data_IF_703071064709
#
_entry.id   IF_703071064709
#
_cell.length_a   1.000
_cell.length_b   1.000
_cell.length_c   1.000
_cell.angle_alpha   90.00
_cell.angle_beta   90.00
_cell.angle_gamma   90.00
#
_symmetry.space_group_name_H-M   'P 1'
#
loop_
_entity.id
_entity.type
_entity.pdbx_description
1 polymer ?
#
# COMPACT_ATOMS: atom_id res chain seq x y z
N UNK A 1 6.79 -0.25 31.45
CA UNK A 1 7.60 -1.40 30.55
C UNK A 1 6.90 -2.64 30.44
N UNK A 2 5.50 -3.06 31.07
CA UNK A 2 5.75 -4.77 30.88
C UNK A 2 5.55 -5.12 28.83
N UNK A 3 5.19 -4.35 28.24
CA UNK A 3 4.63 -4.36 26.94
C UNK A 3 6.04 -4.51 25.91
N UNK A 4 7.41 -3.47 26.05
CA UNK A 4 8.23 -3.54 25.33
C UNK A 4 8.89 -5.23 25.75
N UNK A 5 8.58 -5.77 26.68
CA UNK A 5 9.51 -6.97 27.20
C UNK A 5 8.48 -8.42 26.26
N UNK A 6 7.34 -7.50 25.78
CA UNK A 6 6.42 -8.58 25.45
C UNK A 6 7.15 -8.37 23.62
N UNK A 7 8.05 -7.92 23.55
CA UNK A 7 8.50 -7.74 21.72
C UNK A 7 7.94 -6.61 20.89
N UNK A 8 7.00 -6.15 21.46
CA UNK A 8 6.20 -4.97 20.85
C UNK A 8 7.08 -3.93 20.66
N UNK A 9 7.12 -3.59 19.39
CA UNK A 9 7.97 -2.82 18.60
C UNK A 9 7.17 -1.03 19.24
N UNK A 10 8.26 -0.40 19.57
CA UNK A 10 8.08 1.38 19.72
C UNK A 10 7.30 2.20 19.25
N UNK A 11 6.90 1.78 17.79
CA UNK A 11 6.47 2.47 16.81
C UNK A 11 4.83 1.77 16.83
N UNK A 12 5.07 0.59 17.16
CA UNK A 12 3.64 -0.08 17.50
C UNK A 12 2.79 0.86 18.95
N UNK A 13 3.96 0.96 19.80
CA UNK A 13 3.16 1.74 21.22
C UNK A 13 3.15 3.24 21.07
N UNK A 14 3.95 3.82 20.20
CA UNK A 14 3.45 5.29 19.60
C UNK A 14 2.23 5.41 18.96
N UNK A 15 1.68 4.50 17.95
CA UNK A 15 0.66 3.95 17.71
C UNK A 15 -0.27 4.20 18.20
N UNK A 16 -0.38 3.17 19.34
CA UNK A 16 -1.57 2.93 20.43
C UNK A 16 -1.55 4.30 20.92
N UNK A 17 -0.20 4.72 21.44
CA UNK A 17 -0.31 6.19 22.60
C UNK A 17 -1.27 6.83 21.40
N UNK A 18 -1.40 7.43 20.52
CA UNK A 18 -1.74 7.91 19.44
C UNK A 18 -3.14 8.34 19.55
N UNK A 19 -3.94 6.57 19.75
CA UNK A 19 -5.58 5.81 19.56
C UNK A 19 -5.50 6.61 20.84
N UNK A 20 -4.69 6.25 22.41
CA UNK A 20 -5.43 6.95 23.40
C UNK A 20 -5.41 8.52 23.42
N UNK A 21 -4.60 9.37 22.99
CA UNK A 21 -4.58 10.58 23.23
C UNK A 21 -5.76 11.22 22.46
N UNK A 22 -6.15 10.28 20.99
CA UNK A 22 -6.93 10.40 20.02
C UNK A 22 -9.05 10.19 20.90
N UNK A 23 -8.85 9.56 21.92
CA UNK A 23 -10.22 8.84 22.66
C UNK A 23 -10.26 10.01 23.33
N UNK A 24 -9.31 10.15 24.24
CA UNK A 24 -9.07 11.34 25.44
C UNK A 24 -9.68 12.89 24.97
N UNK A 25 -9.11 12.94 23.89
CA UNK A 25 -9.69 14.57 23.19
C UNK A 25 -11.27 13.98 22.74
N UNK A 26 -11.24 13.12 22.21
CA UNK A 26 -13.10 12.60 21.87
C UNK A 26 -14.32 12.87 23.18
N UNK A 27 -13.33 12.45 24.34
CA UNK A 27 -13.86 12.44 25.76
C UNK A 27 -13.67 14.20 26.37
N UNK A 28 -13.12 15.06 25.85
CA UNK A 28 -13.66 16.53 25.81
C UNK A 28 -12.32 16.48 27.51
N UNK A 29 -11.46 15.47 27.31
CA UNK A 29 -10.18 15.90 28.09
C UNK A 29 -8.57 16.18 27.20
N UNK A 30 -8.91 17.11 26.47
CA UNK A 30 -7.52 17.85 25.93
C UNK A 30 -6.56 18.05 26.73
N UNK A 31 -6.48 18.46 28.05
CA UNK A 31 -5.41 18.60 28.60
C UNK A 31 -4.64 17.52 28.91
N UNK A 32 -5.23 16.49 29.42
CA UNK A 32 -4.98 15.38 29.97
C UNK A 32 -4.06 14.63 28.76
N UNK A 33 -4.72 14.88 27.60
CA UNK A 33 -4.67 14.45 26.02
C UNK A 33 -2.67 15.19 26.01
N UNK A 34 -3.20 16.18 26.13
CA UNK A 34 -1.56 16.79 26.11
C UNK A 34 -0.48 16.81 26.82
N UNK A 35 -0.87 16.24 27.99
CA UNK A 35 -0.11 16.17 29.58
C UNK A 35 1.60 15.52 28.72
N UNK A 36 2.15 16.11 29.66
CA UNK A 36 3.62 15.62 29.57
C UNK A 36 3.31 14.61 30.19
N UNK A 37 2.62 14.16 30.66
CA UNK A 37 2.84 12.41 31.36
C UNK A 37 2.50 11.80 29.91
N UNK A 38 1.72 11.77 28.80
CA UNK A 38 1.61 10.98 28.20
C UNK A 38 2.08 10.76 26.92
N UNK A 39 3.09 12.11 27.07
CA UNK A 39 3.70 12.11 25.68
C UNK A 39 4.48 10.64 25.42
N UNK A 40 5.29 10.60 23.85
CA UNK A 40 5.85 9.54 24.17
C UNK A 40 7.82 9.88 24.50
N UNK A 41 8.11 10.75 25.15
CA UNK A 41 9.21 10.88 25.33
C UNK A 41 9.13 10.27 27.02
N UNK A 42 8.28 10.81 27.84
CA UNK A 42 8.10 10.69 29.15
C UNK A 42 7.83 9.07 29.23
N UNK A 43 6.86 8.26 28.30
CA UNK A 43 6.72 6.99 28.07
C UNK A 43 8.01 6.04 27.75
N UNK A 44 9.06 6.80 27.63
CA UNK A 44 10.63 6.13 26.83
C UNK A 44 10.56 5.38 25.45
N UNK A 45 9.16 6.31 24.86
CA UNK A 45 9.11 5.46 23.31
C UNK A 45 9.55 6.37 22.36
N UNK A 46 10.58 7.35 23.50
CA UNK A 46 11.26 8.36 21.68
C UNK A 46 11.84 7.11 21.09
N UNK A 47 12.40 7.97 19.88
CA UNK A 47 14.01 6.86 19.11
C UNK A 47 13.29 6.05 18.36
N UNK A 48 12.11 6.01 17.91
CA UNK A 48 11.45 4.97 17.48
C UNK A 48 12.11 5.32 15.92
N UNK A 49 12.44 4.35 15.13
CA UNK A 49 12.86 5.20 13.32
C UNK A 49 11.72 4.67 12.56
N UNK A 50 11.07 5.82 11.88
CA UNK A 50 10.13 5.58 10.50
C UNK A 50 10.59 4.75 9.76
N UNK A 51 11.93 4.51 9.42
CA UNK A 51 12.40 3.44 8.31
C UNK A 51 11.76 1.73 8.38
N UNK A 52 11.26 1.43 7.18
CA UNK A 52 10.59 0.22 7.19
C UNK A 52 11.83 -0.33 7.10
N UNK A 53 11.67 -1.97 7.72
CA UNK A 53 12.66 -3.19 7.69
C UNK A 53 12.37 -4.30 6.59
N UNK A 54 11.39 -3.76 5.37
CA UNK A 54 10.79 -4.01 4.45
C UNK A 54 12.07 -3.59 3.24
N UNK A 55 12.31 -4.82 2.56
CA UNK A 55 13.48 -4.71 1.09
C UNK A 55 12.58 -4.39 0.40
N UNK A 56 13.14 -3.97 -1.29
CA UNK A 56 12.20 -4.16 -2.44
C UNK A 56 12.89 -5.30 -2.79
N UNK A 57 11.50 -6.06 -3.78
CA UNK A 57 11.65 -7.45 -4.22
C UNK A 57 12.24 -7.05 -5.02
N UNK A 58 13.52 -8.12 -5.39
CA UNK A 58 14.52 -8.27 -6.51
C UNK A 58 13.37 -8.89 -7.86
N UNK A 59 14.37 -8.58 -9.22
CA UNK A 59 13.83 -8.91 -10.35
C UNK A 59 13.28 -10.80 -10.74
N UNK A 60 14.26 -11.15 -9.39
CA UNK A 60 14.46 -12.83 -10.47
C UNK A 60 13.20 -13.59 -8.86
N UNK A 61 13.72 -12.80 -7.96
CA UNK A 61 12.89 -13.36 -6.88
C UNK A 61 11.33 -12.97 -7.60
N UNK A 62 10.91 -11.57 -8.40
CA UNK A 62 9.57 -11.78 -8.55
C UNK A 62 9.27 -12.66 -9.70
N UNK A 63 9.96 -12.89 -10.73
CA UNK A 63 10.09 -14.49 -11.59
C UNK A 63 10.02 -15.50 -11.09
N UNK A 64 10.49 -15.81 -9.76
CA UNK A 64 10.07 -17.42 -9.24
C UNK A 64 8.58 -17.52 -8.75
N UNK A 65 7.85 -16.25 -7.99
CA UNK A 65 6.96 -16.11 -7.38
C UNK A 65 5.67 -16.28 -8.93
N UNK A 66 6.25 -15.08 -9.91
CA UNK A 66 5.08 -15.21 -11.03
C UNK A 66 5.01 -16.49 -11.54
N UNK A 67 6.06 -17.00 -12.00
CA UNK A 67 6.19 -18.58 -12.47
C UNK A 67 4.98 -19.18 -11.92
N UNK A 68 5.65 -19.69 -9.79
CA UNK A 68 4.63 -20.56 -9.37
C UNK A 68 3.07 -19.99 -9.27
N UNK A 69 3.15 -18.64 -9.38
CA UNK A 69 1.05 -17.87 -9.27
C UNK A 69 0.54 -18.05 -10.72
N UNK A 70 1.43 -18.51 -11.86
CA UNK A 70 1.05 -18.81 -13.07
C UNK A 70 0.50 -20.53 -13.24
N UNK A 71 1.33 -21.20 -12.46
CA UNK A 71 0.94 -22.88 -12.34
C UNK A 71 -0.13 -22.98 -11.00
N UNK A 72 -0.68 -21.87 -10.08
CA UNK A 72 -1.33 -22.17 -9.23
C UNK A 72 -2.81 -21.80 -9.53
N UNK A 73 -2.61 -20.21 -10.34
CA UNK A 73 -4.17 -19.48 -10.76
C UNK A 73 -3.72 -18.40 -11.88
N UNK A 74 -4.06 -18.49 -12.50
CA UNK A 74 -3.66 -17.75 -13.91
C UNK A 74 -3.99 -15.58 -14.06
N UNK A 75 -5.28 -15.79 -12.74
CA UNK A 75 -5.87 -14.72 -12.36
C UNK A 75 -4.62 -14.04 -10.92
N UNK A 76 -4.24 -14.70 -10.14
CA UNK A 76 -3.21 -14.48 -9.53
C UNK A 76 -1.84 -13.82 -10.29
N UNK A 77 -1.37 -15.02 -11.36
CA UNK A 77 -0.46 -14.20 -12.20
C UNK A 77 -0.62 -12.95 -12.86
N UNK A 78 -2.21 -12.51 -12.93
CA UNK A 78 -2.32 -11.54 -13.89
C UNK A 78 -2.80 -10.29 -12.68
N UNK A 79 -2.96 -10.40 -11.17
CA UNK A 79 -2.92 -9.71 -10.29
C UNK A 79 -1.26 -9.32 -9.93
N UNK A 80 -0.76 -10.08 -10.11
CA UNK A 80 1.07 -9.69 -9.81
C UNK A 80 1.93 -9.10 -10.92
N UNK A 81 1.83 -9.23 -11.89
CA UNK A 81 2.02 -8.09 -13.06
C UNK A 81 1.17 -6.68 -12.72
N UNK A 82 0.16 -6.96 -12.89
CA UNK A 82 -0.73 -5.70 -12.92
C UNK A 82 -0.04 -4.45 -11.93
N UNK A 83 0.13 -5.73 -10.84
CA UNK A 83 0.34 -4.77 -9.42
C UNK A 83 1.83 -4.11 -9.81
N UNK A 84 2.88 -4.61 -10.49
CA UNK A 84 4.52 -4.16 -10.69
C UNK A 84 4.33 -3.48 -11.66
N UNK A 85 3.49 -3.60 -12.54
CA UNK A 85 3.68 -2.30 -13.60
C UNK A 85 2.78 -0.90 -13.05
N UNK A 86 1.78 -0.89 -12.59
CA UNK A 86 0.85 0.41 -11.81
C UNK A 86 1.19 0.51 -11.07
N UNK A 87 2.82 -0.38 -10.12
CA UNK A 87 2.93 0.55 -8.27
C UNK A 87 1.29 0.11 -7.25
N UNK A 88 0.87 -1.21 -7.75
CA UNK A 88 -0.89 -0.82 -7.05
C UNK A 88 -0.19 -1.51 -5.35
N UNK A 89 -1.29 -1.34 -4.38
CA UNK A 89 -1.53 -2.19 -3.21
C UNK A 89 -1.99 -2.94 -3.25
N UNK A 90 -1.93 -3.93 -2.31
CA UNK A 90 -2.71 -5.42 -2.70
C UNK A 90 -4.05 -5.48 -2.76
N UNK A 91 -5.01 -4.41 -2.01
CA UNK A 91 -6.26 -3.82 -2.10
C UNK A 91 -6.64 -3.57 -2.92
N UNK A 92 -6.08 -2.65 -3.89
CA UNK A 92 -6.34 -1.66 -5.25
C UNK A 92 -6.09 -2.88 -6.42
N UNK A 93 -5.33 -3.99 -6.10
CA UNK A 93 -4.47 -4.90 -7.22
C UNK A 93 -6.13 -6.00 -7.20
N UNK A 94 -6.13 -6.12 -5.88
CA UNK A 94 -7.61 -7.25 -6.16
C UNK A 94 -8.73 -6.63 -6.15
N UNK A 95 -8.72 -5.27 -6.04
CA UNK A 95 -10.42 -4.85 -6.56
C UNK A 95 -10.30 -4.16 -8.00
N UNK A 96 -9.28 -4.12 -8.83
CA UNK A 96 -8.67 -3.30 -10.02
C UNK A 96 -9.74 -3.94 -11.25
N UNK A 97 -9.61 -5.29 -10.98
CA UNK A 97 -11.11 -6.15 -11.73
C UNK A 97 -12.01 -5.08 -12.27
N UNK A 98 -13.03 -4.68 -11.26
CA UNK A 98 -13.93 -3.64 -10.82
C UNK A 98 -13.23 -2.71 -12.33
N UNK A 99 -12.46 -1.99 -12.25
CA UNK A 99 -12.21 -1.11 -13.01
C UNK A 99 -11.67 -1.21 -14.91
N UNK A 100 -11.08 -2.32 -14.79
CA UNK A 100 -10.82 -2.78 -15.90
C UNK A 100 -11.31 -2.66 -17.34
N UNK A 101 -12.71 -2.58 -17.64
CA UNK A 101 -13.23 -1.92 -18.67
C UNK A 101 -12.87 -0.56 -19.22
N UNK A 102 -13.49 0.01 -17.71
CA UNK A 102 -12.77 1.79 -17.91
C UNK A 102 -11.29 1.55 -18.23
N UNK A 103 -10.69 1.44 -18.03
CA UNK A 103 -9.28 1.56 -18.00
C UNK A 103 -8.77 0.72 -19.16
N UNK A 104 -9.44 0.12 -19.94
CA UNK A 104 -9.06 -0.81 -21.40
C UNK A 104 -9.87 0.91 -22.75
N UNK A 105 -10.96 1.15 -22.18
CA UNK A 105 -11.36 2.12 -22.60
C UNK A 105 -10.82 3.17 -22.87
N UNK A 106 -10.01 4.05 -21.74
CA UNK A 106 -8.73 4.72 -21.40
C UNK A 106 -7.67 4.58 -21.91
N UNK A 107 -7.39 3.61 -22.43
CA UNK A 107 -5.73 3.32 -22.80
C UNK A 107 -6.50 3.13 -24.36
N UNK A 108 -7.51 2.60 -25.11
CA UNK A 108 -8.15 2.90 -26.44
C UNK A 108 -8.01 4.43 -27.00
N UNK A 109 -9.10 5.17 -25.92
CA UNK A 109 -8.64 6.54 -25.96
C UNK A 109 -7.16 7.50 -26.25
N UNK A 110 -6.02 6.41 -26.03
CA UNK A 110 -4.55 7.27 -25.97
C UNK A 110 -4.23 7.58 -24.54
N UNK A 111 -5.11 7.37 -23.54
CA UNK A 111 -4.55 7.86 -22.05
C UNK A 111 -3.17 7.11 -21.51
N UNK A 112 -2.40 7.93 -21.05
CA UNK A 112 -1.41 7.67 -20.40
C UNK A 112 -1.10 7.25 -19.28
N UNK A 113 -2.64 7.40 -18.61
CA UNK A 113 -2.63 7.36 -16.75
C UNK A 113 -3.92 6.80 -16.92
N UNK A 114 -4.42 5.93 -15.55
CA UNK A 114 -5.20 5.53 -15.22
C UNK A 114 -5.63 5.43 -13.72
N UNK A 115 -6.61 6.12 -13.59
CA UNK A 115 -7.68 6.01 -12.10
C UNK A 115 -7.92 5.05 -11.36
N UNK A 116 -6.93 4.83 -10.22
CA UNK A 116 -7.53 3.76 -9.36
C UNK A 116 -8.59 3.94 -8.39
N UNK A 117 -9.52 3.52 -8.47
CA UNK A 117 -10.84 4.20 -7.42
C UNK A 117 -10.94 3.05 -6.26
N UNK A 118 -11.06 2.23 -6.45
CA UNK A 118 -11.14 0.83 -5.39
C UNK A 118 -9.84 0.58 -4.84
N UNK A 119 -10.14 -0.04 -3.69
CA UNK A 119 -9.25 -0.45 -2.75
C UNK A 119 -8.25 0.53 -2.52
N UNK A 120 -8.36 1.89 -2.82
CA UNK A 120 -7.53 3.07 -2.51
C UNK A 120 -7.52 3.37 -0.74
N UNK A 121 -6.37 3.97 -0.25
CA UNK A 121 -6.27 4.05 0.99
C UNK A 121 -7.26 5.39 1.54
N UNK A 122 -8.08 5.49 2.19
CA UNK A 122 -8.67 6.33 2.42
C UNK A 122 -9.89 6.80 1.54
N UNK A 123 -10.46 6.44 0.86
CA UNK A 123 -11.11 6.32 0.00
C UNK A 123 -11.04 7.40 -1.32
N UNK A 124 -10.05 7.98 -1.38
CA UNK A 124 -9.98 8.96 -2.27
C UNK A 124 -9.59 8.51 -3.76
N UNK A 125 -9.63 8.64 -5.15
CA UNK A 125 -9.53 8.49 -6.15
C UNK A 125 -7.67 8.73 -6.38
N UNK A 126 -6.70 7.34 -7.16
CA UNK A 126 -5.60 8.19 -7.04
C UNK A 126 -4.81 7.79 -8.83
N UNK A 127 -4.97 8.84 -9.21
CA UNK A 127 -4.04 8.90 -10.68
C UNK A 127 -2.86 7.91 -10.72
N UNK A 128 -2.76 6.53 -11.40
CA UNK A 128 -1.33 6.06 -11.87
C UNK A 128 -0.72 6.22 -13.13
N UNK A 129 0.18 6.32 -13.28
CA UNK A 129 1.11 6.10 -14.22
C UNK A 129 1.48 4.81 -14.73
N UNK A 130 0.53 4.48 -16.13
CA UNK A 130 0.89 3.91 -16.89
C UNK A 130 2.23 3.18 -17.37
N UNK A 131 3.13 2.75 -17.07
CA UNK A 131 4.48 2.48 -17.72
C UNK A 131 4.27 1.43 -18.64
N UNK A 132 4.39 1.78 -19.84
CA UNK A 132 4.16 0.88 -20.89
C UNK A 132 5.80 0.86 -21.39
N UNK A 133 6.61 0.19 -20.24
CA UNK A 133 7.94 0.11 -20.32
C UNK A 133 7.74 -1.35 -20.71
N UNK A 134 8.18 -1.75 -22.19
CA UNK A 134 8.24 -2.35 -23.18
C UNK A 134 6.65 -3.59 -23.70
N UNK A 135 5.79 -2.88 -24.65
CA UNK A 135 5.17 -3.80 -25.28
C UNK A 135 5.87 -3.21 -27.02
N UNK A 136 6.95 -2.14 -26.80
CA UNK A 136 7.65 -1.72 -28.03
C UNK A 136 8.02 -2.86 -29.00
N UNK A 137 7.95 -4.20 -28.61
CA UNK A 137 8.06 -5.22 -29.78
C UNK A 137 6.91 -5.97 -30.32
N UNK A 138 6.02 -5.70 -29.86
CA UNK A 138 4.63 -6.08 -31.22
C UNK A 138 3.64 -4.76 -31.36
N UNK A 139 4.29 -4.10 -32.11
CA UNK A 139 3.68 -3.42 -33.47
C UNK A 139 1.94 -3.89 -33.60
N UNK A 140 1.37 -3.78 -33.11
CA UNK A 140 -0.27 -3.94 -33.53
C UNK A 140 -0.49 -3.88 -35.38
N UNK A 141 0.29 -5.12 -35.96
CA UNK A 141 -0.19 -5.61 -37.05
C UNK A 141 -1.92 -5.83 -36.76
N UNK A 142 -2.80 -5.14 -37.25
CA UNK A 142 -4.60 -5.21 -37.59
C UNK A 142 -3.92 -5.76 -39.42
N UNK A 143 -4.09 -6.73 -39.66
CA UNK A 143 -4.75 -7.62 -40.71
C UNK A 143 -5.91 -8.18 -40.00
#
# INVERSE_FOLDING_TARGET
MKRLAQGITKRSLQNEMAAVRCILKQAGRDRLAQSERLNNRSLGLSGASRNGTKQAITSDRYRDVLETARVKDPGLAAALELSRLMGLRSQETVQSVQSLKTWRQALEHGESRLTVVFGTKGGDPVRRLFLMLSLSEKRWIMR
#
